data_IF_186731084779
#
_entry.id   IF_186731084779
#
_cell.length_a   1.000
_cell.length_b   1.000
_cell.length_c   1.000
_cell.angle_alpha   90.00
_cell.angle_beta   90.00
_cell.angle_gamma   90.00
#
_symmetry.space_group_name_H-M   'P 1'
#
loop_
_entity.id
_entity.type
_entity.pdbx_description
1 polymer ?
#
# COMPACT_ATOMS: atom_id res chain seq x y z
N UNK A 1 63.03 1.85 37.85
CA UNK A 1 62.86 1.61 36.75
C UNK A 1 62.39 -0.27 36.62
N UNK A 2 61.33 -0.11 36.18
CA UNK A 2 60.39 -1.31 36.69
C UNK A 2 60.31 -1.93 34.62
N UNK A 3 60.66 -2.54 34.40
CA UNK A 3 60.35 -3.38 33.23
C UNK A 3 58.72 -4.01 33.12
N UNK A 4 58.37 -3.41 31.88
CA UNK A 4 56.83 -4.38 31.63
C UNK A 4 57.42 -5.37 30.71
N UNK A 5 56.37 -6.35 31.59
CA UNK A 5 56.45 -8.00 31.14
C UNK A 5 55.46 -8.21 29.56
N UNK A 6 56.13 -8.70 28.73
CA UNK A 6 55.43 -8.66 27.02
C UNK A 6 54.47 -9.67 27.45
N UNK A 7 53.80 -9.92 28.55
CA UNK A 7 52.77 -11.41 28.59
C UNK A 7 51.35 -10.63 28.16
N UNK A 8 50.87 -10.14 28.32
CA UNK A 8 49.58 -9.36 28.23
C UNK A 8 49.26 -8.88 26.95
N UNK A 9 49.78 -8.82 25.71
CA UNK A 9 49.75 -8.34 24.86
C UNK A 9 49.20 -9.60 23.56
N UNK A 10 49.90 -10.96 23.83
CA UNK A 10 49.08 -12.18 23.34
C UNK A 10 47.25 -12.35 23.12
N UNK A 11 46.88 -12.59 24.87
CA UNK A 11 45.91 -12.41 24.92
C UNK A 11 44.62 -11.19 24.54
N UNK A 12 45.17 -9.91 24.37
CA UNK A 12 44.56 -9.07 23.87
C UNK A 12 44.01 -9.30 22.56
N UNK A 13 44.54 -9.69 21.66
CA UNK A 13 44.13 -9.94 20.52
C UNK A 13 43.74 -11.06 20.29
N UNK A 14 43.51 -11.73 21.27
CA UNK A 14 42.76 -13.28 20.72
C UNK A 14 40.90 -12.92 21.35
N UNK A 15 41.09 -12.12 22.17
CA UNK A 15 39.60 -12.06 23.26
C UNK A 15 38.86 -10.58 21.17
N UNK A 16 39.64 -10.41 20.74
CA UNK A 16 38.79 -9.03 19.86
C UNK A 16 38.48 -9.96 18.74
N UNK A 17 38.73 -11.03 18.50
CA UNK A 17 38.31 -12.09 17.33
C UNK A 17 36.99 -13.16 17.35
N UNK A 18 36.92 -12.66 19.09
CA UNK A 18 35.64 -13.69 19.25
C UNK A 18 34.03 -12.86 19.20
N UNK A 19 34.11 -11.69 19.15
CA UNK A 19 32.85 -10.68 18.66
C UNK A 19 32.74 -10.42 17.21
N UNK A 20 33.07 -10.93 16.21
CA UNK A 20 32.62 -10.52 14.68
C UNK A 20 32.07 -11.24 13.90
N UNK A 21 31.11 -12.36 14.81
CA UNK A 21 30.22 -13.32 14.20
C UNK A 21 28.51 -12.93 14.30
N UNK A 22 28.47 -12.12 14.65
CA UNK A 22 26.64 -11.42 14.78
C UNK A 22 26.53 -10.57 14.35
N UNK A 23 26.73 -10.49 13.12
CA UNK A 23 26.31 -9.65 12.20
C UNK A 23 25.40 -9.71 10.61
N UNK A 24 24.15 -9.80 11.41
CA UNK A 24 23.10 -9.44 10.43
C UNK A 24 22.50 -10.39 9.22
N UNK A 25 22.26 -11.65 10.46
CA UNK A 25 21.16 -12.49 9.80
C UNK A 25 19.44 -12.19 10.24
N UNK A 26 19.12 -10.55 10.17
CA UNK A 26 17.76 -10.14 10.36
C UNK A 26 17.47 -10.79 8.86
N UNK A 27 17.36 -12.20 8.64
CA UNK A 27 16.04 -12.66 7.65
C UNK A 27 15.00 -12.18 8.58
N UNK A 28 14.13 -11.05 8.06
CA UNK A 28 12.79 -11.38 8.82
C UNK A 28 11.99 -12.67 8.73
N UNK A 29 11.84 -13.19 9.73
CA UNK A 29 10.86 -14.16 10.10
C UNK A 29 9.40 -13.34 9.37
N UNK A 30 9.10 -13.81 8.13
CA UNK A 30 7.64 -13.07 7.55
C UNK A 30 6.62 -14.10 8.56
N UNK A 31 6.51 -12.98 9.62
CA UNK A 31 5.34 -13.43 10.50
C UNK A 31 4.08 -13.54 9.49
N UNK A 32 3.54 -14.82 9.16
CA UNK A 32 2.09 -14.84 8.19
C UNK A 32 1.23 -14.26 9.17
N UNK A 33 0.96 -13.59 10.04
CA UNK A 33 -0.39 -12.68 10.80
C UNK A 33 -0.02 -11.42 10.67
N UNK A 34 1.56 -10.92 9.77
CA UNK A 34 1.86 -9.51 9.13
C UNK A 34 1.85 -9.73 7.75
N UNK A 35 2.32 -10.65 7.36
CA UNK A 35 2.37 -10.97 5.95
C UNK A 35 1.48 -11.82 5.27
N UNK A 36 0.43 -11.29 4.35
CA UNK A 36 -0.70 -12.32 4.00
C UNK A 36 -0.72 -12.32 2.57
N UNK A 37 -1.14 -13.25 2.10
CA UNK A 37 -1.11 -13.11 0.24
C UNK A 37 -2.27 -13.02 -0.33
N UNK A 38 -2.62 -11.54 -0.77
CA UNK A 38 -3.84 -10.51 -0.92
C UNK A 38 -3.11 -9.87 -2.28
N UNK A 39 -4.19 -9.23 -2.37
CA UNK A 39 -4.17 -8.28 -3.51
C UNK A 39 -4.39 -6.73 -3.18
N UNK A 40 -3.48 -5.41 -4.17
CA UNK A 40 -3.75 -4.24 -3.61
C UNK A 40 -3.95 -3.72 -5.62
N UNK A 41 -5.06 -2.83 -5.57
CA UNK A 41 -5.17 -1.93 -6.65
C UNK A 41 -5.93 -0.89 -7.02
N UNK A 42 -5.96 -0.35 -7.94
CA UNK A 42 -7.00 0.88 -8.51
C UNK A 42 -7.03 0.81 -10.07
N UNK A 43 -8.09 1.60 -10.40
CA UNK A 43 -8.09 1.46 -12.23
C UNK A 43 -8.68 2.62 -12.23
N UNK A 44 -8.05 4.03 -12.82
CA UNK A 44 -8.87 5.17 -13.29
C UNK A 44 -9.81 4.82 -14.43
N UNK A 45 -9.11 4.03 -15.82
CA UNK A 45 -9.96 4.15 -16.46
C UNK A 45 -11.25 3.59 -16.71
N UNK A 46 -11.43 2.35 -15.54
CA UNK A 46 -12.74 1.50 -15.49
C UNK A 46 -13.56 2.22 -13.95
N UNK A 47 -13.60 2.66 -13.03
CA UNK A 47 -13.90 3.15 -12.08
C UNK A 47 -13.98 4.75 -11.79
N UNK A 48 -13.12 5.42 -11.94
CA UNK A 48 -12.99 6.82 -12.06
C UNK A 48 -12.63 7.72 -13.47
N UNK A 49 -12.92 7.63 -14.45
CA UNK A 49 -12.81 8.51 -15.57
C UNK A 49 -11.95 9.72 -15.09
N UNK A 50 -12.67 10.65 -14.25
CA UNK A 50 -12.34 11.79 -14.18
C UNK A 50 -11.46 12.33 -12.79
N UNK A 51 -10.59 11.36 -12.60
CA UNK A 51 -9.79 11.52 -11.46
C UNK A 51 -8.04 10.97 -11.83
N UNK A 52 -7.58 11.54 -11.29
CA UNK A 52 -5.63 11.54 -11.71
C UNK A 52 -5.58 11.22 -10.46
N UNK A 53 -4.77 9.83 -9.98
CA UNK A 53 -3.98 9.90 -9.01
C UNK A 53 -2.64 10.52 -9.30
N UNK A 54 -2.09 10.96 -8.00
CA UNK A 54 -0.68 11.45 -8.00
C UNK A 54 0.25 11.20 -7.23
N UNK A 55 -0.16 10.72 -6.12
CA UNK A 55 0.26 9.33 -5.20
C UNK A 55 -0.45 8.84 -4.32
N UNK A 56 0.22 7.20 -4.06
CA UNK A 56 -0.93 6.33 -3.29
C UNK A 56 0.33 5.54 -2.29
N UNK A 57 0.12 5.30 -1.23
CA UNK A 57 0.38 4.61 -0.57
C UNK A 57 -0.34 3.27 0.32
N UNK A 58 -0.01 2.14 0.07
CA UNK A 58 -0.57 1.05 1.03
C UNK A 58 0.40 0.65 2.61
N UNK A 59 0.47 0.51 2.93
CA UNK A 59 1.00 -0.04 4.46
C UNK A 59 2.12 0.89 4.43
N UNK A 60 3.41 0.47 5.40
CA UNK A 60 4.74 0.84 5.60
C UNK A 60 5.98 0.21 4.53
N UNK A 61 5.35 -1.12 4.22
CA UNK A 61 5.97 -1.70 3.13
C UNK A 61 6.77 -1.19 1.86
N UNK A 62 7.92 -2.02 1.20
CA UNK A 62 8.63 -1.09 0.13
C UNK A 62 8.70 -1.96 -1.11
N UNK A 63 7.25 -2.95 -1.17
CA UNK A 63 7.21 -3.87 -2.01
C UNK A 63 6.91 -3.02 -3.41
N UNK A 64 6.85 -3.34 -4.55
CA UNK A 64 6.91 -2.30 -5.34
C UNK A 64 5.08 -2.65 -5.91
N UNK A 65 4.81 -1.70 -6.46
CA UNK A 65 3.35 -1.76 -6.58
C UNK A 65 2.22 -1.26 -5.92
N UNK A 66 2.71 -1.27 -4.48
CA UNK A 66 1.91 -0.68 -2.98
C UNK A 66 2.45 0.79 -2.93
N UNK A 67 3.31 0.99 -3.41
CA UNK A 67 2.90 3.12 -3.88
C UNK A 67 3.91 3.25 -4.86
N UNK A 68 3.77 4.73 -5.02
CA UNK A 68 4.48 5.08 -6.01
C UNK A 68 5.90 5.55 -5.90
N UNK A 69 6.35 5.29 -6.96
CA UNK A 69 7.95 5.52 -7.23
C UNK A 69 8.24 6.93 -6.59
N UNK A 70 8.74 7.93 -6.44
CA UNK A 70 8.79 8.63 -5.91
C UNK A 70 9.44 9.86 -7.31
N UNK A 71 9.69 8.94 -8.33
CA UNK A 71 10.39 9.55 -9.69
C UNK A 71 9.49 9.70 -10.34
N UNK A 72 8.21 9.02 -10.20
CA UNK A 72 6.70 9.00 -10.95
C UNK A 72 5.47 9.94 -10.22
N UNK A 73 6.00 10.21 -9.08
CA UNK A 73 5.22 11.34 -8.10
C UNK A 73 5.18 12.26 -8.95
N UNK A 74 3.65 13.43 -9.95
CA UNK A 74 4.24 14.19 -10.67
C UNK A 74 4.35 15.82 -9.72
N UNK A 75 5.91 16.63 -9.58
CA UNK A 75 6.40 17.78 -8.96
C UNK A 75 5.20 18.46 -9.55
N UNK A 76 5.01 19.25 -8.97
CA UNK A 76 4.60 20.76 -9.34
C UNK A 76 3.51 20.40 -10.69
N UNK A 77 2.83 19.54 -10.92
CA UNK A 77 1.62 19.28 -11.60
C UNK A 77 2.35 19.07 -13.29
N UNK A 78 3.38 18.72 -13.35
CA UNK A 78 4.00 18.43 -14.73
C UNK A 78 4.38 17.00 -14.40
N UNK A 79 3.84 16.33 -15.26
CA UNK A 79 3.26 14.56 -15.25
C UNK A 79 2.15 14.04 -15.32
N UNK A 80 2.22 13.21 -15.85
CA UNK A 80 0.61 12.22 -16.10
C UNK A 80 0.68 11.12 -14.50
N UNK A 81 -0.47 11.76 -14.23
CA UNK A 81 -0.78 10.73 -12.99
C UNK A 81 -1.12 9.22 -13.00
N UNK A 82 -1.05 8.04 -12.35
CA UNK A 82 -1.14 6.51 -12.26
C UNK A 82 -2.52 6.18 -12.54
N UNK A 83 -2.75 5.54 -13.76
CA UNK A 83 -3.71 5.32 -14.18
C UNK A 83 -4.12 3.70 -13.47
N UNK A 84 -3.93 3.09 -13.14
CA UNK A 84 -4.16 2.28 -12.28
C UNK A 84 -2.38 0.95 -11.61
N UNK A 85 -2.93 0.35 -10.91
CA UNK A 85 -2.22 -0.37 -10.20
C UNK A 85 -2.76 -1.68 -9.68
N UNK A 86 -2.20 -3.04 -10.16
CA UNK A 86 -2.79 -4.55 -9.48
C UNK A 86 -1.93 -5.29 -9.25
N UNK A 87 -1.54 -5.37 -7.79
CA UNK A 87 -0.41 -6.38 -7.36
C UNK A 87 -1.33 -7.58 -6.80
N UNK A 88 -0.31 -8.43 -6.45
CA UNK A 88 -1.37 -10.21 -5.80
C UNK A 88 0.24 -10.41 -5.16
N UNK A 89 0.24 -10.83 -4.33
CA UNK A 89 1.40 -11.35 -3.23
C UNK A 89 1.65 -11.67 -1.91
N UNK A 90 2.70 -11.60 -0.90
CA UNK A 90 3.15 -12.10 0.32
C UNK A 90 2.87 -10.45 0.50
N UNK A 91 2.23 -9.71 0.98
CA UNK A 91 2.18 -8.29 1.00
C UNK A 91 2.02 -8.12 2.44
N UNK A 92 2.75 -7.32 3.41
CA UNK A 92 2.31 -6.49 4.84
C UNK A 92 0.54 -6.38 4.43
N UNK A 93 -0.47 -6.50 5.54
CA UNK A 93 -1.03 -6.18 5.83
C UNK A 93 -1.10 -4.69 6.35
N UNK A 94 -1.99 -3.88 5.70
CA UNK A 94 -1.88 -2.50 5.63
C UNK A 94 -2.62 -1.77 6.68
N UNK A 95 -1.70 -1.34 8.04
CA UNK A 95 -2.39 -0.26 8.81
C UNK A 95 -3.23 0.87 7.89
N UNK A 96 -2.54 1.62 6.68
CA UNK A 96 -3.53 2.75 6.24
C UNK A 96 -3.15 2.39 5.12
N UNK A 97 -4.12 3.34 4.19
CA UNK A 97 -4.20 3.44 2.85
C UNK A 97 -3.72 5.37 2.70
N UNK A 98 -2.73 5.80 1.98
CA UNK A 98 -2.70 7.15 2.10
C UNK A 98 -2.92 7.16 -0.23
N UNK A 99 -3.85 7.97 -0.30
CA UNK A 99 -3.75 8.70 -2.17
C UNK A 99 -4.01 10.20 -1.58
N UNK A 100 -3.14 10.52 -2.96
CA UNK A 100 -3.57 12.05 -3.46
C UNK A 100 -4.18 11.84 -4.76
N UNK A 101 -5.08 12.85 -5.04
CA UNK A 101 -5.67 13.15 -6.31
C UNK A 101 -6.03 14.28 -7.00
N UNK A 102 -5.96 14.96 -8.27
CA UNK A 102 -7.26 15.87 -8.30
C UNK A 102 -8.34 15.60 -9.62
N UNK A 103 -8.90 16.03 -9.19
CA UNK A 103 -10.47 15.96 -9.86
C UNK A 103 -10.70 16.97 -11.82
N UNK A 104 -10.90 15.95 -12.33
CA UNK A 104 -10.75 16.88 -13.79
C UNK A 104 -11.62 17.59 -14.15
N UNK A 105 -11.70 18.64 -14.51
CA UNK A 105 -13.16 19.36 -14.82
C UNK A 105 -13.94 19.16 -16.03
N UNK A 106 -15.23 18.77 -16.17
CA UNK A 106 -15.84 17.79 -17.03
C UNK A 106 -15.88 18.91 -17.88
N UNK A 107 -16.13 18.48 -19.54
CA UNK A 107 -16.45 19.58 -20.69
C UNK A 107 -15.01 19.90 -20.96
N UNK A 108 -13.90 19.95 -20.77
CA UNK A 108 -12.54 21.07 -21.17
C UNK A 108 -12.15 19.75 -22.30
N UNK A 109 -11.49 20.59 -22.89
CA UNK A 109 -10.44 19.45 -24.11
C UNK A 109 -9.18 19.56 -23.69
N UNK A 110 -8.29 20.54 -22.69
CA UNK A 110 -7.15 20.23 -22.26
C UNK A 110 -7.53 19.97 -20.20
N UNK A 111 -6.03 19.47 -19.90
CA UNK A 111 -6.93 19.23 -18.82
C UNK A 111 -6.71 20.45 -17.10
N UNK A 112 -7.99 20.79 -17.11
CA UNK A 112 -8.63 21.56 -16.02
C UNK A 112 -8.81 20.61 -14.76
N UNK A 113 -8.52 21.39 -13.32
CA UNK A 113 -9.17 20.49 -12.28
C UNK A 113 -9.41 21.39 -11.11
N UNK A 114 -11.04 20.80 -10.98
CA UNK A 114 -11.72 21.63 -9.95
C UNK A 114 -11.22 21.63 -8.70
N UNK A 115 -10.23 20.47 -8.27
CA UNK A 115 -9.37 20.47 -6.91
C UNK A 115 -8.22 19.40 -6.96
N UNK A 116 -7.60 19.85 -5.33
CA UNK A 116 -6.61 18.46 -5.41
C UNK A 116 -6.53 18.54 -3.97
N UNK A 117 -6.86 16.70 -3.57
CA UNK A 117 -7.37 16.30 -2.36
C UNK A 117 -6.37 15.31 -2.29
N UNK A 118 -5.90 14.84 -0.84
CA UNK A 118 -5.30 14.29 -0.65
C UNK A 118 -6.04 13.31 0.78
N UNK A 119 -6.36 11.79 1.19
CA UNK A 119 -6.65 10.68 2.47
C UNK A 119 -6.24 10.40 2.93
N UNK A 120 -5.69 9.85 4.06
CA UNK A 120 -4.72 8.80 4.60
C UNK A 120 -6.24 7.72 5.50
N UNK A 121 -6.50 7.15 5.23
CA UNK A 121 -7.44 5.99 5.73
C UNK A 121 -6.65 5.30 6.65
N UNK A 122 -7.12 4.67 7.98
CA UNK A 122 -6.67 4.00 9.28
C UNK A 122 -7.11 2.70 8.75
N UNK A 123 -6.73 1.87 8.28
CA UNK A 123 -7.17 0.42 8.20
C UNK A 123 -7.19 -0.81 9.18
N UNK A 124 -6.51 -0.35 10.52
CA UNK A 124 -5.84 -1.72 11.63
C UNK A 124 -7.70 -2.17 11.70
N UNK A 125 -8.33 -1.50 11.86
CA UNK A 125 -9.69 -1.71 12.73
C UNK A 125 -10.86 -2.18 11.39
N UNK A 126 -10.29 -1.70 10.66
CA UNK A 126 -11.50 -2.33 8.96
C UNK A 126 -11.05 -3.31 8.11
N UNK A 127 -10.02 -3.56 8.48
CA UNK A 127 -9.73 -5.02 8.00
C UNK A 127 -10.20 -6.08 8.70
N UNK A 128 -10.06 -7.37 8.20
CA UNK A 128 -10.54 -8.64 8.97
C UNK A 128 -9.20 -9.14 9.01
N UNK A 129 -8.41 -9.69 10.66
CA UNK A 129 -7.50 -10.11 10.63
C UNK A 129 -6.92 -10.66 9.64
N UNK A 130 -7.27 -11.48 8.61
CA UNK A 130 -7.23 -12.67 7.76
C UNK A 130 -7.63 -12.45 6.67
N UNK A 131 -6.76 -11.89 5.54
CA UNK A 131 -7.67 -11.33 4.12
C UNK A 131 -6.60 -11.55 2.83
N UNK A 132 -6.60 -13.12 3.50
CA UNK A 132 -6.01 -14.01 2.52
C UNK A 132 -6.80 -14.13 1.43
N UNK A 133 -6.59 -14.06 -0.14
CA UNK A 133 -6.80 -13.90 -1.39
C UNK A 133 -7.91 -12.82 -1.26
N UNK A 134 -8.22 -11.77 -0.55
CA UNK A 134 -8.66 -11.11 -0.74
C UNK A 134 -8.32 -9.48 -1.41
N UNK A 135 -8.98 -8.73 -1.98
CA UNK A 135 -8.31 -7.38 -2.82
C UNK A 135 -8.62 -6.06 -1.66
N UNK A 136 -8.16 -5.62 -1.67
CA UNK A 136 -8.52 -4.09 -1.30
C UNK A 136 -8.05 -2.83 -2.35
N UNK A 137 -9.30 -2.97 -2.77
CA UNK A 137 -9.25 -1.86 -4.03
C UNK A 137 -9.43 -0.27 -3.47
N UNK A 138 -9.19 0.82 -4.34
CA UNK A 138 -9.90 2.11 -3.54
C UNK A 138 -10.23 2.74 -5.38
N UNK A 139 -11.42 3.17 -4.72
CA UNK A 139 -12.13 4.04 -6.16
C UNK A 139 -12.38 5.49 -5.47
N UNK A 140 -12.60 6.48 -5.95
CA UNK A 140 -12.61 7.87 -5.95
C UNK A 140 -13.82 8.57 -6.22
N UNK A 141 -15.12 9.33 -5.82
CA UNK A 141 -16.08 10.41 -6.34
C UNK A 141 -15.49 11.70 -6.17
N UNK A 142 -15.35 12.29 -6.92
CA UNK A 142 -15.03 13.71 -6.39
C UNK A 142 -13.87 14.13 -5.55
N UNK A 143 -14.69 14.71 -4.54
CA UNK A 143 -13.52 14.61 -3.21
C UNK A 143 -13.69 13.71 -2.05
N UNK A 144 -13.73 12.77 -2.26
CA UNK A 144 -13.96 11.88 -1.42
C UNK A 144 -13.60 9.97 -2.18
N UNK A 145 -12.82 9.64 -0.85
CA UNK A 145 -12.19 8.23 -1.03
C UNK A 145 -12.43 6.98 -0.92
N UNK A 146 -12.96 6.30 -1.73
CA UNK A 146 -13.70 5.36 -1.30
C UNK A 146 -12.62 3.60 -1.15
N UNK A 147 -12.91 2.54 0.06
CA UNK A 147 -12.25 1.75 -0.09
C UNK A 147 -12.91 0.32 0.19
N UNK A 148 -12.65 -0.18 -0.84
CA UNK A 148 -13.57 -2.14 -0.61
C UNK A 148 -12.52 -3.53 -0.17
N UNK A 149 -13.27 -3.59 0.35
CA UNK A 149 -12.58 -5.44 0.65
C UNK A 149 -13.73 -6.09 -0.68
N UNK A 150 -12.54 -7.11 -1.82
CA UNK A 150 -13.60 -7.81 -2.12
C UNK A 150 -13.34 -9.02 -2.14
N UNK A 151 -14.06 -10.15 -2.48
CA UNK A 151 -13.88 -11.46 -2.83
C UNK A 151 -13.49 -12.20 -3.82
N UNK A 152 -12.65 -13.60 -3.91
CA UNK A 152 -12.57 -14.21 -5.38
C UNK A 152 -13.94 -14.19 -5.76
N UNK A 153 -14.01 -15.13 -6.64
CA UNK A 153 -14.75 -15.51 -7.34
C UNK A 153 -15.80 -14.93 -7.50
N UNK A 154 -17.24 -15.22 -8.06
CA UNK A 154 -18.00 -14.99 -8.57
C UNK A 154 -18.99 -14.62 -7.25
N UNK A 155 -19.84 -13.86 -7.00
CA UNK A 155 -20.92 -13.49 -5.95
C UNK A 155 -22.45 -14.36 -6.30
N UNK A 156 -22.83 -14.96 -4.89
CA UNK A 156 -24.02 -15.54 -5.54
C UNK A 156 -25.02 -14.86 -5.94
N UNK A 157 -26.16 -15.16 -6.90
CA UNK A 157 -27.25 -14.05 -7.92
C UNK A 157 -27.61 -13.64 -6.79
N UNK A 158 -28.28 -13.72 -5.36
CA UNK A 158 -28.85 -13.27 -4.42
C UNK A 158 -28.13 -11.78 -4.27
N UNK A 159 -26.97 -11.91 -3.77
CA UNK A 159 -26.12 -10.22 -3.55
C UNK A 159 -26.22 -9.42 -5.09
N UNK A 160 -26.51 -8.17 -4.67
CA UNK A 160 -26.87 -7.12 -5.59
C UNK A 160 -25.25 -6.16 -6.27
N UNK A 161 -25.40 -6.29 -7.18
CA UNK A 161 -24.17 -5.78 -8.05
C UNK A 161 -23.67 -4.63 -7.29
N UNK A 162 -22.15 -4.81 -7.36
CA UNK A 162 -21.46 -3.70 -6.71
C UNK A 162 -21.45 -2.59 -7.34
N UNK A 163 -21.06 -1.49 -6.29
CA UNK A 163 -20.53 -0.19 -7.32
C UNK A 163 -19.56 0.16 -7.78
N UNK A 164 -18.40 -1.10 -7.42
CA UNK A 164 -16.83 -1.12 -8.15
C UNK A 164 -17.56 -1.48 -9.54
N UNK A 165 -16.82 -1.21 -10.30
CA UNK A 165 -17.43 -1.31 -12.01
C UNK A 165 -16.48 -2.25 -12.07
N UNK A 166 -15.08 -2.78 -12.32
CA UNK A 166 -14.64 -3.89 -12.16
C UNK A 166 -14.56 -4.97 -11.55
N UNK A 167 -15.50 -5.07 -10.55
CA UNK A 167 -15.81 -6.25 -9.63
C UNK A 167 -16.93 -6.52 -9.25
N UNK A 168 -18.14 -5.91 -10.30
CA UNK A 168 -19.51 -6.13 -9.87
C UNK A 168 -19.95 -7.53 -10.19
N UNK A 169 -19.69 -8.54 -10.39
CA UNK A 169 -19.44 -9.76 -10.51
C UNK A 169 -19.27 -10.13 -9.11
N UNK A 170 -18.69 -9.64 -8.13
CA UNK A 170 -17.26 -9.99 -6.96
C UNK A 170 -18.27 -9.65 -5.60
N UNK A 171 -18.47 -10.49 -4.30
CA UNK A 171 -18.69 -9.68 -3.29
C UNK A 171 -17.99 -8.70 -3.01
N UNK A 172 -18.09 -8.03 -2.85
CA UNK A 172 -17.41 -6.97 -2.15
C UNK A 172 -18.28 -5.54 -1.05
N UNK A 173 -17.56 -5.16 -0.13
CA UNK A 173 -17.87 -4.46 0.63
C UNK A 173 -17.11 -3.23 0.84
N UNK A 174 -17.73 -2.18 1.14
CA UNK A 174 -17.32 -1.04 1.42
C UNK A 174 -16.86 -0.79 3.14
N UNK A 175 -15.10 -0.54 3.17
CA UNK A 175 -14.91 -0.10 4.36
C UNK A 175 -14.58 1.38 4.57
N UNK A 176 -14.43 2.14 3.71
CA UNK A 176 -13.94 3.50 3.71
C UNK A 176 -15.29 4.11 2.67
N UNK A 177 -15.86 5.55 2.94
CA UNK A 177 -15.89 5.99 4.48
C UNK A 177 -16.96 5.12 5.52
N UNK A 178 -16.98 4.90 6.10
CA UNK A 178 -17.75 4.94 7.58
C UNK A 178 -18.95 4.90 6.86
N UNK A 179 -19.90 4.01 6.78
CA UNK A 179 -21.29 3.90 6.47
C UNK A 179 -21.95 4.69 7.70
N UNK A 180 -23.19 5.71 7.54
CA UNK A 180 -24.30 6.15 8.45
C UNK A 180 -24.71 4.88 9.04
N UNK A 181 -24.98 5.05 10.42
CA UNK A 181 -25.22 3.69 11.01
C UNK A 181 -27.18 3.84 10.87
#
# INVERSE_FOLDING_TARGET
MKKIQSGSLKCLFASLMLFALTACATGGIMDKDVYQAHSFSFDVRQDMPDIEVLDYQYSNSRHNGIRATPERVPTQGTGEGFWGEGIYGNLLRGDFLYVKWRVKKPGTLLPEYIGTYEDRVDLRSRLPADITDLRIHFVIKGAQLYVYLIWPGLKDASVPEGSVKMYRHQKQVQIYPDQAK
#
